data_IF_419184294309
#
_entry.id   IF_419184294309
#
_cell.length_a   1.000
_cell.length_b   1.000
_cell.length_c   1.000
_cell.angle_alpha   90.00
_cell.angle_beta   90.00
_cell.angle_gamma   90.00
#
_symmetry.space_group_name_H-M   'P 1'
#
loop_
_entity.id
_entity.type
_entity.pdbx_description
1 polymer ?
#
# COMPACT_ATOMS: atom_id res chain seq x y z
N UNK A 1 0.79 -2.26 14.02
CA UNK A 1 1.49 -2.34 12.60
C UNK A 1 0.49 -2.67 11.92
N UNK A 2 -0.15 -1.81 11.02
CA UNK A 2 -0.98 -1.59 9.57
C UNK A 2 -1.11 -3.24 8.72
N UNK A 3 -2.18 -3.88 8.49
CA UNK A 3 -2.14 -4.82 7.75
C UNK A 3 -3.18 -5.60 6.57
N UNK A 4 -2.73 -5.26 5.37
CA UNK A 4 -3.56 -6.10 4.76
C UNK A 4 -4.11 -7.07 4.61
N UNK A 5 -6.08 -7.05 4.75
CA UNK A 5 -7.01 -7.79 5.08
C UNK A 5 -7.22 -8.91 3.94
N UNK A 6 -6.85 -8.67 3.01
CA UNK A 6 -6.92 -9.41 1.92
C UNK A 6 -5.98 -9.26 1.03
N UNK A 7 -5.54 -10.47 0.14
CA UNK A 7 -4.53 -10.57 -1.09
C UNK A 7 -5.01 -8.93 -2.38
N UNK A 8 -3.93 -8.42 -1.83
CA UNK A 8 -4.03 -7.07 -2.78
C UNK A 8 -2.78 -6.69 -3.74
N UNK A 9 -3.16 -6.54 -5.21
CA UNK A 9 -2.01 -6.49 -5.82
C UNK A 9 -1.85 -4.87 -6.44
N UNK A 10 -0.98 -3.90 -5.58
CA UNK A 10 -0.72 -2.77 -5.98
C UNK A 10 0.39 -2.32 -6.66
N UNK A 11 -0.22 -1.11 -7.64
CA UNK A 11 0.99 -0.06 -8.38
C UNK A 11 1.76 0.69 -7.87
N UNK A 12 2.69 0.93 -7.92
CA UNK A 12 3.44 2.64 -8.05
C UNK A 12 4.48 3.02 -9.74
N UNK A 13 4.83 4.01 -9.43
CA UNK A 13 5.82 4.41 -10.50
C UNK A 13 6.32 5.70 -9.55
N UNK A 14 7.86 5.98 -9.95
CA UNK A 14 8.59 6.51 -9.00
C UNK A 14 8.77 8.35 -9.69
N UNK A 15 8.58 7.82 -11.02
CA UNK A 15 8.62 8.84 -11.78
C UNK A 15 7.69 9.26 -13.00
N UNK A 16 7.32 9.79 -13.70
CA UNK A 16 6.37 9.50 -15.07
C UNK A 16 6.37 8.97 -15.94
N UNK A 17 7.78 9.40 -15.97
CA UNK A 17 8.37 8.68 -17.25
C UNK A 17 8.78 6.99 -16.91
N UNK A 18 8.55 6.84 -15.84
CA UNK A 18 8.89 5.11 -15.13
C UNK A 18 7.96 3.98 -15.63
N UNK A 19 8.65 3.15 -15.69
CA UNK A 19 7.28 1.83 -15.90
C UNK A 19 6.66 2.06 -15.03
N UNK A 20 5.23 1.35 -14.70
CA UNK A 20 4.40 1.27 -13.68
C UNK A 20 4.83 -0.10 -13.32
N UNK A 21 4.95 -0.15 -12.20
CA UNK A 21 5.88 -1.21 -11.43
C UNK A 21 4.37 -1.91 -10.38
N UNK A 22 4.21 -3.36 -10.36
CA UNK A 22 3.31 -3.98 -9.61
C UNK A 22 3.47 -4.93 -8.25
N UNK A 23 2.93 -4.76 -7.53
CA UNK A 23 3.61 -5.39 -6.14
C UNK A 23 2.27 -6.11 -5.44
N UNK A 24 2.25 -7.81 -5.16
CA UNK A 24 1.44 -8.27 -4.93
C UNK A 24 1.84 -8.62 -2.92
N UNK A 25 0.91 -8.09 -2.56
CA UNK A 25 0.77 -7.96 -0.91
C UNK A 25 -0.05 -9.36 -0.63
N UNK A 26 0.39 -10.06 0.38
CA UNK A 26 -0.75 -11.16 0.75
C UNK A 26 -1.67 -10.92 1.63
N UNK A 27 -2.83 -11.18 2.23
CA UNK A 27 -3.59 -10.91 3.12
C UNK A 27 -2.78 -11.17 4.71
N UNK A 28 -2.62 -10.30 5.82
CA UNK A 28 -1.84 -9.80 7.11
C UNK A 28 -0.45 -9.77 6.41
N UNK A 29 -0.27 -9.29 5.50
CA UNK A 29 1.09 -8.65 4.98
C UNK A 29 1.37 -6.94 5.87
N UNK A 30 1.83 -7.08 6.46
CA UNK A 30 2.65 -5.81 7.48
C UNK A 30 2.95 -4.84 6.35
N UNK A 31 2.22 -3.48 7.12
CA UNK A 31 2.44 -1.79 6.19
C UNK A 31 2.44 -0.59 7.64
N UNK A 32 3.35 -0.06 7.28
CA UNK A 32 3.39 0.92 8.21
C UNK A 32 2.36 2.42 7.44
N UNK A 33 1.35 2.60 8.53
CA UNK A 33 0.87 4.10 7.87
C UNK A 33 1.54 5.33 7.93
N UNK A 34 2.00 5.66 6.68
CA UNK A 34 2.41 7.18 6.90
C UNK A 34 1.43 8.41 6.98
N UNK A 35 0.30 8.42 6.33
CA UNK A 35 -0.71 9.21 5.97
C UNK A 35 -2.20 8.93 5.90
N UNK A 36 -2.68 9.45 6.82
CA UNK A 36 -4.73 9.15 6.92
C UNK A 36 -5.23 10.38 5.99
N UNK A 37 -5.95 10.08 5.14
CA UNK A 37 -7.02 10.81 4.16
C UNK A 37 -8.23 10.53 4.63
N UNK A 38 -9.34 11.06 4.14
CA UNK A 38 -10.93 10.62 4.51
C UNK A 38 -11.02 8.86 4.22
N UNK A 39 -10.95 8.53 3.13
CA UNK A 39 -11.25 6.91 2.80
C UNK A 39 -10.24 6.58 2.64
N UNK A 40 -9.05 6.72 2.30
CA UNK A 40 -7.38 6.24 1.98
C UNK A 40 -6.35 6.34 3.14
N UNK A 41 -5.32 5.17 2.59
CA UNK A 41 -4.02 5.55 3.79
C UNK A 41 -3.19 5.18 2.84
N UNK A 42 -2.15 6.55 3.29
CA UNK A 42 -0.65 6.37 2.42
C UNK A 42 0.16 5.09 3.45
N UNK A 43 0.44 4.41 2.88
CA UNK A 43 1.15 2.99 3.23
C UNK A 43 2.57 3.06 2.85
N UNK A 44 3.47 2.38 3.56
CA UNK A 44 4.84 2.41 3.19
C UNK A 44 4.77 1.02 3.40
N UNK A 45 5.40 0.20 2.72
CA UNK A 45 5.89 -1.55 2.53
C UNK A 45 7.00 -1.54 2.74
N UNK A 46 7.54 -2.96 3.00
CA UNK A 46 8.58 -3.33 3.67
C UNK A 46 10.12 -3.32 2.34
N UNK A 47 9.36 -3.26 0.76
CA UNK A 47 9.79 -2.92 -0.43
C UNK A 47 10.77 -1.43 0.12
N UNK A 48 10.38 -0.17 0.78
CA UNK A 48 10.37 1.06 0.96
C UNK A 48 9.72 1.56 0.02
N UNK A 49 8.51 1.29 -0.62
CA UNK A 49 7.97 2.04 -1.80
C UNK A 49 6.48 2.45 -0.59
N UNK A 50 6.13 2.99 -1.66
CA UNK A 50 4.45 3.78 -0.82
C UNK A 50 3.70 3.86 -1.43
N UNK A 51 2.34 3.56 -0.97
CA UNK A 51 1.14 2.93 -1.89
C UNK A 51 -0.19 3.57 -1.24
N UNK A 52 -1.43 4.18 -2.13
CA UNK A 52 -1.92 4.92 -1.49
C UNK A 52 -3.05 3.88 -1.74
N UNK A 53 -3.60 3.30 -0.07
CA UNK A 53 -4.35 1.84 0.11
C UNK A 53 -5.92 2.77 0.58
N UNK A 54 -7.22 2.14 0.13
CA UNK A 54 -8.43 2.20 0.47
C UNK A 54 -8.53 1.98 2.15
N UNK A 55 -9.16 2.57 3.36
CA UNK A 55 -9.21 2.04 4.06
C UNK A 55 -9.86 1.09 4.37
N UNK A 56 -10.28 0.41 3.90
CA UNK A 56 -11.49 -0.87 3.53
C UNK A 56 -10.70 -1.91 3.79
N UNK A 57 -9.55 -1.87 2.98
CA UNK A 57 -8.19 -3.12 2.32
C UNK A 57 -7.29 -3.21 4.05
N UNK A 58 -7.43 -2.51 4.80
CA UNK A 58 -6.26 -2.25 5.86
C UNK A 58 -7.01 -2.42 7.20
N UNK A 59 -5.81 -3.51 7.45
CA UNK A 59 -6.82 -3.41 9.81
C UNK A 59 -5.53 -2.57 10.27
N UNK A 60 -5.77 -2.31 10.95
CA UNK A 60 -4.73 -1.56 12.19
C UNK A 60 -4.86 -2.04 13.41
#
# INVERSE_FOLDING_TARGET
MAKFKTDSTLKFQTTKDAEIESTSFAAGADVKIVHEWGNRFLVRASDGHYYNVPKEQIEK
#
